data_IF_891625390973
#
_entry.id   IF_891625390973
#
_cell.length_a   1.000
_cell.length_b   1.000
_cell.length_c   1.000
_cell.angle_alpha   90.00
_cell.angle_beta   90.00
_cell.angle_gamma   90.00
#
_symmetry.space_group_name_H-M   'P 1'
#
loop_
_entity.id
_entity.type
_entity.pdbx_description
1 polymer ?
#
# COMPACT_ATOMS: atom_id res chain seq x y z
N UNK A 1 -5.36 -35.60 -4.78
CA UNK A 1 -6.14 -34.69 -5.02
C UNK A 1 -6.31 -33.89 -5.93
N UNK A 2 -6.61 -33.75 -7.25
CA UNK A 2 -6.46 -32.69 -8.59
C UNK A 2 -7.73 -31.70 -7.32
N UNK A 3 -7.67 -30.87 -6.74
CA UNK A 3 -8.84 -29.80 -6.72
C UNK A 3 -8.99 -29.22 -7.74
N UNK A 4 -10.68 -29.56 -8.22
CA UNK A 4 -10.93 -28.66 -9.59
C UNK A 4 -10.70 -26.84 -9.42
N UNK A 5 -9.70 -26.22 -9.64
CA UNK A 5 -8.62 -24.91 -9.12
C UNK A 5 -9.64 -24.07 -9.90
N UNK A 6 -10.48 -22.89 -9.50
CA UNK A 6 -11.21 -22.10 -10.40
C UNK A 6 -10.68 -20.73 -10.43
N UNK A 7 -9.90 -20.18 -11.53
CA UNK A 7 -9.23 -19.39 -12.06
C UNK A 7 -10.06 -17.89 -11.24
N UNK A 8 -9.60 -16.66 -10.70
CA UNK A 8 -9.93 -15.89 -10.44
C UNK A 8 -9.14 -14.82 -10.84
N UNK A 9 -9.59 -13.63 -10.95
CA UNK A 9 -8.37 -12.58 -11.69
C UNK A 9 -8.99 -11.66 -10.40
N UNK A 10 -7.49 -10.91 -9.87
CA UNK A 10 -7.97 -9.74 -8.85
C UNK A 10 -7.71 -8.14 -9.54
N UNK A 11 -8.75 -7.62 -9.66
CA UNK A 11 -8.07 -6.17 -10.20
C UNK A 11 -8.26 -5.14 -9.31
N UNK A 12 -7.06 -4.11 -9.09
CA UNK A 12 -7.24 -3.34 -8.07
C UNK A 12 -7.38 -1.92 -8.30
N UNK A 13 -7.53 -1.22 -7.43
CA UNK A 13 -7.56 0.46 -7.62
C UNK A 13 -5.98 1.04 -7.58
N UNK A 14 -6.06 3.07 -7.63
CA UNK A 14 -5.32 3.53 -8.02
C UNK A 14 -4.47 3.16 -6.24
N UNK A 15 -4.74 2.87 -5.58
CA UNK A 15 -3.91 2.61 -4.16
C UNK A 15 -3.18 1.44 -3.89
N UNK A 16 -3.46 0.31 -5.19
CA UNK A 16 -3.10 -1.15 -5.33
C UNK A 16 -4.38 -2.08 -4.21
N UNK A 17 -5.16 -1.92 -4.23
CA UNK A 17 -6.70 -2.32 -3.06
C UNK A 17 -6.50 -3.32 -3.84
N UNK A 18 -7.38 -4.32 -3.78
CA UNK A 18 -8.48 -5.00 -4.16
C UNK A 18 -9.92 -4.21 -4.46
N UNK A 19 -10.34 -4.09 -5.49
CA UNK A 19 -11.59 -3.40 -5.69
C UNK A 19 -12.64 -4.85 -6.66
N UNK A 20 -12.15 -5.81 -7.60
CA UNK A 20 -13.64 -6.22 -8.26
C UNK A 20 -12.38 -7.95 -8.35
N UNK A 21 -13.04 -8.87 -8.82
CA UNK A 21 -12.93 -9.76 -9.03
C UNK A 21 -13.87 -10.39 -10.55
N UNK A 22 -13.10 -10.88 -11.59
CA UNK A 22 -13.52 -11.53 -12.80
C UNK A 22 -13.07 -13.04 -12.78
N UNK A 23 -14.09 -13.74 -13.31
CA UNK A 23 -13.72 -14.93 -13.66
C UNK A 23 -12.84 -15.25 -15.10
N UNK A 24 -12.47 -16.65 -15.55
CA UNK A 24 -12.03 -16.85 -16.78
C UNK A 24 -12.59 -16.27 -18.10
N UNK A 25 -14.23 -16.04 -17.96
CA UNK A 25 -14.84 -15.35 -19.29
C UNK A 25 -14.40 -14.03 -18.98
N UNK A 26 -13.78 -13.29 -17.89
CA UNK A 26 -13.91 -11.82 -17.76
C UNK A 26 -15.35 -11.17 -16.98
N UNK A 27 -16.50 -12.15 -16.68
CA UNK A 27 -17.27 -11.64 -16.07
C UNK A 27 -16.95 -11.51 -14.65
N UNK A 28 -17.66 -10.46 -14.22
CA UNK A 28 -17.72 -9.61 -12.58
C UNK A 28 -18.20 -10.99 -11.83
N UNK A 29 -17.76 -11.40 -10.91
CA UNK A 29 -18.13 -12.24 -9.31
C UNK A 29 -18.10 -11.35 -8.39
N UNK A 30 -17.20 -10.87 -8.11
CA UNK A 30 -16.86 -10.19 -6.97
C UNK A 30 -16.49 -8.56 -7.02
N UNK A 31 -16.95 -7.80 -6.39
CA UNK A 31 -16.31 -6.59 -5.85
C UNK A 31 -16.70 -6.02 -4.42
N UNK A 32 -15.91 -5.08 -3.65
CA UNK A 32 -15.44 -4.35 -2.60
C UNK A 32 -14.95 -3.10 -2.96
N UNK A 33 -15.68 -2.39 -1.76
CA UNK A 33 -15.90 -0.74 -1.48
C UNK A 33 -15.57 -0.44 -0.67
N UNK A 34 -13.95 0.82 -0.49
CA UNK A 34 -13.80 1.07 1.10
C UNK A 34 -14.42 2.84 1.35
N UNK A 35 -14.11 2.81 2.95
CA UNK A 35 -14.25 4.14 3.21
C UNK A 35 -12.69 4.95 2.30
N UNK A 36 -12.10 6.35 2.66
CA UNK A 36 -10.99 6.64 2.24
C UNK A 36 -10.04 5.91 3.62
N UNK A 37 -10.52 5.57 4.54
CA UNK A 37 -9.44 5.00 5.61
C UNK A 37 -9.36 3.37 5.63
N UNK A 38 -9.78 2.66 4.45
CA UNK A 38 -9.92 1.34 4.26
C UNK A 38 -10.74 0.42 4.92
N UNK A 39 -11.94 1.19 5.51
CA UNK A 39 -13.05 0.37 6.13
C UNK A 39 -13.74 -0.42 5.03
N UNK A 40 -14.36 -1.40 5.18
CA UNK A 40 -15.25 -2.12 3.91
C UNK A 40 -16.39 -1.31 4.06
N UNK A 41 -16.88 -0.60 3.38
CA UNK A 41 -18.04 0.11 3.11
C UNK A 41 -19.59 -0.73 2.41
N UNK A 42 -18.99 -1.74 1.06
CA UNK A 42 -19.97 -2.72 0.93
C UNK A 42 -19.15 -3.56 -0.32
N UNK A 43 -19.84 -4.61 0.13
CA UNK A 43 -19.29 -5.95 -0.84
C UNK A 43 -18.07 -6.73 -0.15
N UNK A 44 -17.58 -7.48 -1.00
CA UNK A 44 -16.70 -8.41 -0.09
C UNK A 44 -15.61 -9.21 -1.67
N UNK A 45 -14.85 -9.95 -1.46
CA UNK A 45 -13.52 -10.55 -1.91
C UNK A 45 -13.10 -11.89 -1.63
N UNK A 46 -12.79 -13.20 -2.32
CA UNK A 46 -12.18 -13.95 -1.95
C UNK A 46 -10.62 -14.15 -1.86
N UNK A 47 -10.44 -12.99 -0.86
CA UNK A 47 -8.81 -12.53 -0.63
C UNK A 47 -8.83 -11.39 0.45
N UNK A 48 -7.25 -12.45 1.39
CA UNK A 48 -6.96 -11.33 2.37
C UNK A 48 -6.69 -9.62 2.12
N UNK A 49 -5.89 -9.60 0.83
CA UNK A 49 -5.09 -8.55 0.37
C UNK A 49 -6.64 -7.66 0.55
N UNK A 50 -6.94 -6.87 0.43
CA UNK A 50 -7.66 -5.83 0.60
C UNK A 50 -7.28 -4.21 0.38
N UNK A 51 -7.37 -3.28 1.38
CA UNK A 51 -7.16 -1.82 1.15
C UNK A 51 -5.42 -1.99 1.00
N UNK A 52 -5.29 -1.37 -0.21
CA UNK A 52 -3.53 -0.82 -0.14
C UNK A 52 -2.69 -2.05 -0.63
N UNK A 53 -3.50 -3.04 -0.87
CA UNK A 53 -2.93 -4.56 -1.07
C UNK A 53 -2.16 -5.29 0.68
N UNK A 54 -2.79 -4.36 1.59
CA UNK A 54 -2.47 -5.20 2.76
C UNK A 54 -3.23 -6.17 3.01
N UNK A 55 -2.68 -7.08 4.10
CA UNK A 55 -3.43 -8.46 4.37
C UNK A 55 -4.54 -7.89 5.35
N UNK A 56 -5.95 -8.35 5.66
CA UNK A 56 -6.94 -8.33 6.58
C UNK A 56 -6.87 -9.34 7.10
N UNK A 57 -6.81 -8.99 8.53
CA UNK A 57 -6.85 -10.44 9.70
C UNK A 57 -7.90 -10.44 9.89
N UNK A 58 -8.05 -11.20 10.73
CA UNK A 58 -9.38 -12.29 11.46
C UNK A 58 -10.05 -11.04 12.97
N UNK A 59 -8.93 -10.36 12.94
CA UNK A 59 -9.57 -8.98 14.27
C UNK A 59 -9.92 -7.72 13.52
N UNK A 60 -10.14 -7.78 12.32
CA UNK A 60 -10.74 -6.56 11.45
C UNK A 60 -9.40 -5.75 11.22
N UNK A 61 -8.00 -5.58 11.75
CA UNK A 61 -6.62 -5.32 11.76
C UNK A 61 -6.04 -5.45 10.10
N UNK A 62 -5.12 -4.64 9.49
CA UNK A 62 -4.69 -4.65 8.43
C UNK A 62 -3.11 -4.79 8.81
N UNK A 63 -2.43 -5.70 8.46
CA UNK A 63 -1.08 -5.50 8.80
C UNK A 63 -0.44 -5.21 7.83
N UNK A 64 0.11 -4.24 8.26
CA UNK A 64 1.50 -3.58 7.17
C UNK A 64 2.53 -4.03 7.35
N UNK A 65 3.21 -5.18 7.86
CA UNK A 65 4.18 -5.53 7.78
C UNK A 65 5.30 -5.62 9.03
N UNK A 66 5.15 -4.50 9.69
CA UNK A 66 5.94 -3.89 10.83
C UNK A 66 5.15 -3.37 11.99
N UNK A 67 3.22 -3.09 11.20
CA UNK A 67 2.71 -2.58 12.03
C UNK A 67 1.16 -2.81 11.89
N UNK A 68 0.22 -3.15 12.77
CA UNK A 68 -1.34 -3.11 12.41
C UNK A 68 -1.88 -1.77 12.58
N UNK A 69 -2.64 -2.13 11.63
CA UNK A 69 -3.32 -0.68 11.23
C UNK A 69 -4.92 -1.24 11.59
N UNK A 70 -5.84 -0.02 12.02
CA UNK A 70 -7.24 -0.03 12.61
C UNK A 70 -7.95 1.16 11.16
N UNK A 71 -8.84 0.46 10.33
CA UNK A 71 -9.11 1.42 9.33
C UNK A 71 -10.87 1.89 10.07
N UNK A 72 -11.31 1.36 11.27
CA UNK A 72 -12.21 2.02 12.09
C UNK A 72 -11.77 3.23 12.57
N UNK A 73 -10.51 3.86 13.17
CA UNK A 73 -10.12 4.77 13.77
C UNK A 73 -9.16 5.04 12.53
N UNK A 74 -8.89 4.90 11.81
CA UNK A 74 -7.68 5.52 10.36
C UNK A 74 -6.65 4.92 11.16
N UNK A 75 -6.14 4.84 12.13
CA UNK A 75 -4.82 4.88 12.62
C UNK A 75 -4.08 3.18 12.86
N UNK A 76 -2.82 3.76 12.97
CA UNK A 76 -1.76 2.28 13.55
C UNK A 76 -2.01 1.62 15.25
N UNK A 77 -2.47 1.04 15.66
CA UNK A 77 -2.83 0.43 17.20
C UNK A 77 -1.47 0.31 17.55
N UNK A 78 -0.01 0.58 17.23
CA UNK A 78 1.27 0.68 17.71
C UNK A 78 1.75 2.05 17.35
N UNK A 79 2.99 2.58 17.92
CA UNK A 79 3.91 3.40 17.33
C UNK A 79 4.76 3.00 16.48
N UNK A 80 5.00 4.01 15.54
CA UNK A 80 6.17 4.05 14.85
C UNK A 80 7.39 3.76 15.35
N UNK A 81 8.64 3.22 15.26
CA UNK A 81 9.33 3.03 15.94
C UNK A 81 10.81 4.23 14.96
N UNK A 82 9.98 4.65 14.09
CA UNK A 82 10.81 5.68 13.27
C UNK A 82 9.61 6.86 13.45
N UNK A 83 10.95 7.53 13.19
CA UNK A 83 10.52 9.34 13.30
C UNK A 83 11.43 10.25 12.37
N UNK A 84 10.87 9.66 11.06
CA UNK A 84 11.23 10.28 9.94
C UNK A 84 12.06 11.85 9.86
N UNK A 85 11.35 12.45 10.38
CA UNK A 85 11.65 14.34 10.62
C UNK A 85 11.47 14.70 12.01
N UNK A 86 12.34 14.80 13.04
CA UNK A 86 12.01 15.13 14.51
C UNK A 86 11.40 16.53 14.09
N UNK A 87 12.30 17.52 13.29
CA UNK A 87 11.72 18.86 13.05
C UNK A 87 10.61 19.42 12.33
N UNK A 88 9.87 18.06 11.77
CA UNK A 88 8.44 18.24 11.05
C UNK A 88 7.60 17.36 12.14
N UNK A 89 6.68 18.66 13.10
CA UNK A 89 5.69 18.81 13.76
C UNK A 89 4.88 17.42 13.58
N UNK A 90 4.57 17.04 12.17
CA UNK A 90 3.49 16.11 11.55
C UNK A 90 4.03 14.40 11.90
N UNK A 91 5.63 14.25 12.02
CA UNK A 91 6.45 12.95 12.35
C UNK A 91 6.24 12.78 13.04
N UNK A 92 5.68 13.89 14.39
CA UNK A 92 5.72 13.34 15.84
C UNK A 92 4.41 12.63 16.19
N UNK A 93 3.41 12.67 15.05
CA UNK A 93 2.04 11.65 15.19
C UNK A 93 2.90 10.40 14.93
N UNK A 94 3.55 9.53 15.83
CA UNK A 94 3.58 8.04 15.83
C UNK A 94 2.60 6.91 15.65
N UNK A 95 1.36 7.40 15.51
CA UNK A 95 0.24 6.78 15.56
C UNK A 95 -0.62 6.95 13.89
N UNK A 96 0.13 7.74 13.60
CA UNK A 96 -0.78 8.60 11.89
C UNK A 96 -0.79 7.64 10.76
N UNK A 97 -1.43 7.44 10.33
CA UNK A 97 -1.59 6.93 8.92
C UNK A 97 -0.88 7.59 7.35
N UNK A 98 -0.35 7.84 7.25
CA UNK A 98 0.34 8.44 5.69
C UNK A 98 -0.33 9.62 5.78
N UNK A 99 0.49 10.63 6.41
CA UNK A 99 0.18 12.12 7.07
C UNK A 99 -1.39 12.76 6.63
N UNK A 100 -1.49 11.81 7.69
CA UNK A 100 -3.45 12.30 7.37
C UNK A 100 -4.20 12.09 6.29
N UNK A 101 -3.44 11.31 4.39
CA UNK A 101 -4.11 11.79 3.30
C UNK A 101 -3.79 10.29 2.70
N UNK A 102 -5.01 9.42 2.97
CA UNK A 102 -5.08 8.42 2.80
C UNK A 102 -5.69 7.53 1.20
N UNK A 103 -6.01 8.95 0.92
CA UNK A 103 -6.80 8.72 -0.65
C UNK A 103 -5.11 8.93 -1.52
N UNK A 104 -4.32 9.63 -1.39
CA UNK A 104 -3.57 9.72 -2.02
C UNK A 104 -1.82 8.66 -1.74
N UNK A 105 -1.80 8.61 -0.79
CA UNK A 105 -0.94 8.35 -0.16
C UNK A 105 -0.90 6.76 0.46
N UNK A 106 -0.18 5.73 0.59
CA UNK A 106 0.37 4.82 0.85
C UNK A 106 1.30 4.25 2.12
N UNK A 107 1.13 3.35 2.79
CA UNK A 107 2.41 2.87 3.41
C UNK A 107 2.69 1.05 3.50
N UNK A 108 3.67 0.63 2.15
CA UNK A 108 4.01 -0.45 1.71
C UNK A 108 4.54 -1.06 3.20
N UNK A 109 5.31 -0.73 3.96
CA UNK A 109 5.78 -1.23 5.31
C UNK A 109 5.34 -0.80 6.80
N UNK A 110 4.65 -0.11 6.72
CA UNK A 110 4.25 0.32 7.82
C UNK A 110 5.03 1.03 8.57
N UNK A 111 6.13 2.01 8.13
CA UNK A 111 6.88 3.22 8.45
C UNK A 111 7.11 4.44 7.43
N UNK A 112 6.63 4.17 6.39
CA UNK A 112 7.28 5.33 5.53
C UNK A 112 5.67 5.83 3.94
N UNK A 113 5.54 6.72 4.06
CA UNK A 113 4.93 7.13 2.95
C UNK A 113 5.47 7.07 1.63
N UNK A 114 4.28 6.84 0.98
CA UNK A 114 4.67 6.60 -0.75
C UNK A 114 3.38 7.38 -1.61
N UNK A 115 3.97 7.66 -2.57
CA UNK A 115 2.80 8.25 -3.85
C UNK A 115 3.12 7.64 -5.13
N UNK A 116 2.30 6.76 -5.02
CA UNK A 116 2.68 5.32 -6.05
C UNK A 116 3.90 4.85 -5.95
N UNK A 117 5.12 4.65 -6.57
CA UNK A 117 6.14 4.11 -7.16
C UNK A 117 7.34 4.84 -5.96
N UNK A 118 7.20 6.22 -5.61
CA UNK A 118 7.64 6.66 -4.61
C UNK A 118 7.20 7.20 -3.35
N UNK A 119 8.56 6.69 -2.58
CA UNK A 119 8.94 7.45 -1.43
C UNK A 119 9.06 8.84 -1.02
N UNK A 120 7.91 9.58 0.09
CA UNK A 120 7.75 10.81 0.10
C UNK A 120 8.63 11.52 0.83
N UNK A 121 9.50 11.10 2.15
CA UNK A 121 10.66 11.25 2.45
C UNK A 121 11.81 11.77 1.91
N UNK A 122 12.11 10.67 0.51
CA UNK A 122 13.10 10.94 -0.38
C UNK A 122 12.89 11.84 -1.49
N UNK A 123 11.38 12.30 -1.22
CA UNK A 123 11.34 13.45 -2.26
C UNK A 123 11.46 14.67 -1.57
N UNK A 124 11.36 15.05 -0.22
CA UNK A 124 11.40 16.10 0.65
C UNK A 124 13.33 16.21 0.54
N UNK A 125 14.37 15.40 0.35
CA UNK A 125 15.71 14.98 0.74
C UNK A 125 15.56 15.38 -0.27
N UNK A 126 15.30 15.81 -1.59
CA UNK A 126 15.98 16.15 -2.89
C UNK A 126 15.00 17.65 -3.24
N UNK A 127 14.24 18.13 -2.58
CA UNK A 127 13.61 19.61 -3.03
C UNK A 127 14.31 20.05 -1.76
N UNK A 128 14.51 20.13 -0.72
CA UNK A 128 14.78 20.97 0.51
C UNK A 128 16.37 20.62 1.28
N UNK A 129 16.83 20.09 0.63
CA UNK A 129 18.64 19.98 1.12
C UNK A 129 19.21 19.96 -0.02
N UNK A 130 20.04 21.26 -0.91
CA UNK A 130 21.20 20.37 -2.18
C UNK A 130 22.25 20.05 -1.16
N UNK A 131 22.44 19.92 -0.42
CA UNK A 131 23.85 19.67 0.29
C UNK A 131 24.14 17.99 0.08
N UNK A 132 23.00 17.15 -0.12
CA UNK A 132 23.46 15.51 -0.19
C UNK A 132 23.17 14.96 -2.04
N UNK A 133 23.53 15.72 -2.88
CA UNK A 133 24.06 15.35 -3.86
C UNK A 133 25.56 13.89 -3.52
N UNK A 134 25.53 12.92 -2.74
CA UNK A 134 25.98 12.30 -2.74
C UNK A 134 26.04 11.13 -4.07
N UNK A 135 27.63 11.26 -4.39
CA UNK A 135 27.74 10.69 -5.54
C UNK A 135 27.88 8.56 -5.05
N UNK A 136 26.50 8.17 -5.18
CA UNK A 136 26.73 6.37 -4.56
C UNK A 136 25.33 5.95 -4.94
N UNK A 137 24.23 6.51 -4.97
CA UNK A 137 22.76 5.54 -4.90
C UNK A 137 22.40 5.24 -6.16
N UNK A 138 22.79 3.88 -6.73
CA UNK A 138 22.04 3.51 -8.20
C UNK A 138 20.74 3.64 -7.87
N UNK A 139 20.07 4.17 -8.49
CA UNK A 139 18.68 3.38 -8.46
C UNK A 139 18.58 2.55 -8.99
N UNK A 140 18.25 1.27 -7.89
CA UNK A 140 17.85 -0.01 -8.72
C UNK A 140 16.60 -0.15 -8.52
N UNK A 141 16.32 0.33 -9.85
CA UNK A 141 14.97 0.01 -10.91
C UNK A 141 14.91 -1.86 -11.15
N UNK A 142 15.18 -2.23 -9.91
CA UNK A 142 14.90 -3.96 -10.40
C UNK A 142 13.26 -3.68 -10.79
N UNK A 143 13.21 -3.63 -12.34
CA UNK A 143 12.04 -3.63 -13.22
C UNK A 143 12.78 -5.42 -14.09
N UNK A 144 12.42 -6.42 -13.79
CA UNK A 144 12.48 -7.49 -14.01
C UNK A 144 12.01 -7.64 -15.69
N UNK A 145 12.43 -7.65 -16.52
CA UNK A 145 12.39 -7.92 -17.72
C UNK A 145 11.06 -8.35 -18.62
N UNK A 146 10.75 -7.96 -19.97
CA UNK A 146 10.69 -8.44 -20.99
C UNK A 146 10.84 -7.52 -22.20
N UNK A 147 11.75 -7.71 -22.94
CA UNK A 147 11.88 -6.94 -24.46
C UNK A 147 12.60 -8.58 -25.12
N UNK A 148 11.33 -8.72 -26.26
CA UNK A 148 11.70 -9.92 -26.80
C UNK A 148 11.96 -9.16 -28.35
N UNK A 149 13.33 -9.29 -28.82
CA UNK A 149 13.64 -8.59 -29.90
C UNK A 149 13.56 -9.66 -31.38
N UNK A 150 12.75 -8.91 -31.77
CA UNK A 150 12.71 -10.04 -34.00
C UNK A 150 14.14 -10.15 -34.12
N UNK A 151 14.05 -11.19 -35.23
CA UNK A 151 15.13 -11.87 -36.20
C UNK A 151 16.57 -10.99 -36.04
#
# INVERSE_FOLDING_TARGET
MSENATLKYVHQDHLGGTSVVSDASGALVNSIKYTPWGLTRAGDVPTDKKFTGQRLDNTGLYYYGARYYDPQIGRFISPDTIVPSPANPQSLNRYSYVLNNPLKYTDPSGHEVWIGDVNVESLYDWMFNPFLMDWGTTLSTGKSGCHSQPL
#
